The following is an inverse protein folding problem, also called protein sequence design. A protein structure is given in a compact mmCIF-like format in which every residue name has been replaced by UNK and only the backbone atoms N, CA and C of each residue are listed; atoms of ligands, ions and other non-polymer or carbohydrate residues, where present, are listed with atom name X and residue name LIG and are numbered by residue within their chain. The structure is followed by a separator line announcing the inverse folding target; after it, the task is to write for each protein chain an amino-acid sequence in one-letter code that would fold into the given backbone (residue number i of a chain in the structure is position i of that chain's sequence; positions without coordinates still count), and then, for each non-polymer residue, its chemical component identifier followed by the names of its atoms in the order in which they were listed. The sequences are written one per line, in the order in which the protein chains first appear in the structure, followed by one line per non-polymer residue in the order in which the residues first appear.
data_IF_910197253134
#
_entry.id   IF_910197253134
#
_cell.length_a   1.000
_cell.length_b   1.000
_cell.length_c   1.000
_cell.angle_alpha   90.00
_cell.angle_beta   90.00
_cell.angle_gamma   90.00
#
_symmetry.space_group_name_H-M   'P 1'
#
loop_
_entity.id
_entity.type
_entity.pdbx_description
1 polymer ?
#
# COMPACT_ATOMS: atom_id res chain seq x y z
N UNK A 1 -1.80 -26.62 4.75
CA UNK A 1 -1.88 -26.09 6.01
C UNK A 1 -3.24 -25.60 6.14
N UNK A 2 -3.81 -25.93 6.89
CA UNK A 2 -4.73 -25.08 7.43
C UNK A 2 -4.94 -23.66 7.25
N UNK A 3 -5.73 -22.70 6.56
CA UNK A 3 -6.06 -21.34 5.77
C UNK A 3 -5.13 -20.92 5.13
N UNK A 4 -4.60 -22.01 4.79
CA UNK A 4 -3.38 -21.79 3.40
C UNK A 4 -3.74 -22.76 2.73
N UNK A 5 -3.56 -23.43 2.29
CA UNK A 5 -4.12 -24.71 1.40
C UNK A 5 -5.40 -24.94 0.36
N UNK A 6 -6.54 -24.60 1.15
CA UNK A 6 -7.85 -24.64 1.34
C UNK A 6 -8.13 -23.01 0.06
N UNK A 7 -7.18 -22.56 0.14
CA UNK A 7 -7.36 -21.37 -0.74
C UNK A 7 -6.38 -21.21 -2.05
N UNK A 8 -5.73 -22.35 -2.47
CA UNK A 8 -5.27 -22.50 -3.27
C UNK A 8 -5.37 -23.33 -4.56
N UNK A 9 -6.52 -24.13 -4.20
CA UNK A 9 -7.08 -25.19 -4.92
C UNK A 9 -7.79 -24.55 -6.43
N UNK A 10 -6.93 -25.65 -7.24
CA UNK A 10 -6.91 -25.27 -8.53
C UNK A 10 -8.13 -25.28 -10.02
N UNK A 11 -8.64 -26.32 -8.97
CA UNK A 11 -10.55 -26.45 -8.99
C UNK A 11 -11.25 -25.31 -9.11
N UNK A 12 -10.96 -25.08 -7.68
CA UNK A 12 -12.20 -23.64 -7.20
C UNK A 12 -11.70 -22.32 -8.27
N UNK A 13 -10.09 -22.15 -8.18
CA UNK A 13 -9.75 -21.38 -9.26
C UNK A 13 -10.36 -21.31 -10.21
N UNK A 14 -10.61 -22.34 -11.12
CA UNK A 14 -10.79 -22.59 -12.55
C UNK A 14 -12.53 -22.71 -12.71
N UNK A 15 -13.15 -23.23 -11.77
CA UNK A 15 -14.59 -22.30 -11.64
C UNK A 15 -14.85 -20.61 -10.99
N UNK A 16 -14.37 -20.44 -10.56
CA UNK A 16 -13.66 -18.34 -10.30
C UNK A 16 -13.79 -17.53 -11.45
N UNK A 17 -12.92 -18.35 -12.55
CA UNK A 17 -12.63 -17.53 -13.93
C UNK A 17 -13.40 -17.68 -15.12
N UNK A 18 -13.77 -19.29 -14.62
CA UNK A 18 -15.45 -19.40 -15.73
C UNK A 18 -16.52 -18.73 -15.05
N UNK A 19 -16.76 -18.08 -14.07
CA UNK A 19 -17.85 -17.70 -13.38
C UNK A 19 -17.84 -16.23 -13.73
N UNK A 20 -16.27 -15.55 -13.58
CA UNK A 20 -15.72 -14.26 -13.84
C UNK A 20 -15.96 -14.56 -15.71
N UNK A 21 -15.86 -14.84 -16.52
CA UNK A 21 -15.77 -15.10 -18.10
C UNK A 21 -17.37 -15.06 -18.52
N UNK A 22 -18.54 -15.76 -17.67
CA UNK A 22 -19.97 -15.60 -18.00
C UNK A 22 -20.19 -14.78 -17.74
N UNK A 23 -19.97 -13.58 -16.16
CA UNK A 23 -20.44 -12.53 -15.33
C UNK A 23 -20.23 -11.31 -16.48
N UNK A 24 -18.58 -11.28 -16.62
CA UNK A 24 -18.18 -10.12 -17.15
C UNK A 24 -18.73 -9.75 -19.09
N UNK A 25 -19.58 -8.78 -18.82
CA UNK A 25 -20.44 -8.22 -19.76
C UNK A 25 -19.72 -7.37 -20.59
N UNK A 26 -19.19 -6.02 -20.02
CA UNK A 26 -18.58 -5.33 -20.37
C UNK A 26 -17.12 -5.11 -19.84
N UNK A 27 -16.34 -3.77 -20.23
CA UNK A 27 -14.58 -4.09 -19.71
C UNK A 27 -14.75 -3.14 -18.51
N UNK A 28 -14.12 -3.87 -17.34
CA UNK A 28 -14.08 -3.21 -15.82
C UNK A 28 -12.46 -3.36 -15.63
N UNK A 29 -12.35 -2.30 -15.00
CA UNK A 29 -11.19 -1.92 -14.42
C UNK A 29 -10.91 -1.60 -13.08
N UNK A 30 -10.56 -2.45 -12.16
CA UNK A 30 -10.24 -2.93 -11.13
C UNK A 30 -9.16 -2.88 -10.24
N UNK A 31 -8.17 -2.22 -9.21
CA UNK A 31 -7.35 -1.69 -8.40
C UNK A 31 -7.20 -2.27 -6.89
N UNK A 32 -6.18 -3.03 -7.19
CA UNK A 32 -5.53 -3.64 -5.86
C UNK A 32 -4.85 -2.71 -4.95
N UNK A 33 -4.95 -2.26 -3.85
CA UNK A 33 -4.28 -2.13 -2.55
C UNK A 33 -3.56 -2.22 -2.15
N UNK A 34 -2.74 -2.58 -2.12
CA UNK A 34 -1.21 -3.66 -1.47
C UNK A 34 -0.52 -4.52 -2.07
N UNK A 35 0.79 -4.34 -2.15
CA UNK A 35 2.16 -5.15 -2.98
C UNK A 35 1.58 -6.29 -2.70
N UNK A 36 1.26 -6.74 -0.94
CA UNK A 36 1.22 -8.41 -1.22
C UNK A 36 -0.13 -8.83 -2.48
N UNK A 37 -0.97 -8.18 -2.31
CA UNK A 37 -1.65 -8.75 -3.42
C UNK A 37 -1.40 -8.67 -4.73
N UNK A 38 -0.63 -7.54 -5.05
CA UNK A 38 0.15 -7.51 -6.28
C UNK A 38 0.89 -8.47 -7.09
N UNK A 39 1.77 -9.11 -5.64
CA UNK A 39 2.75 -10.18 -5.78
C UNK A 39 1.87 -11.26 -5.86
N UNK A 40 1.00 -11.56 -4.90
CA UNK A 40 0.18 -12.90 -5.21
C UNK A 40 -0.55 -13.02 -7.04
N UNK A 41 -1.38 -11.95 -6.87
CA UNK A 41 -1.95 -11.78 -8.88
C UNK A 41 -1.00 -11.87 -9.64
N UNK A 42 0.26 -11.60 -9.60
CA UNK A 42 1.36 -11.85 -10.56
C UNK A 42 1.78 -13.20 -10.25
N UNK A 43 2.73 -13.47 -9.56
CA UNK A 43 3.11 -14.29 -9.15
C UNK A 43 2.08 -16.16 -9.81
N UNK A 44 0.97 -15.76 -9.22
CA UNK A 44 0.14 -17.10 -9.44
C UNK A 44 -0.24 -16.87 -10.84
N UNK A 45 0.24 -16.16 -12.06
CA UNK A 45 -0.61 -15.60 -12.99
C UNK A 45 -1.98 -15.25 -13.13
N UNK A 46 -2.70 -14.85 -11.99
CA UNK A 46 -4.32 -14.82 -11.97
C UNK A 46 -4.52 -13.34 -13.07
N UNK A 47 -3.47 -12.74 -13.28
CA UNK A 47 -3.56 -11.71 -14.24
C UNK A 47 -3.65 -12.05 -15.50
N UNK A 48 -3.14 -13.29 -15.69
CA UNK A 48 -3.17 -13.70 -17.15
C UNK A 48 -4.20 -14.39 -17.58
N UNK A 49 -5.12 -14.85 -16.62
CA UNK A 49 -6.15 -15.96 -16.49
C UNK A 49 -7.34 -14.99 -16.57
N UNK A 50 -7.49 -14.09 -16.44
CA UNK A 50 -8.83 -13.33 -15.95
C UNK A 50 -9.41 -13.31 -17.74
N UNK A 51 -10.62 -13.15 -17.86
CA UNK A 51 -11.19 -12.30 -18.84
C UNK A 51 -10.66 -11.25 -19.66
N UNK A 52 -10.46 -11.07 -21.09
CA UNK A 52 -10.21 -10.14 -21.65
C UNK A 52 -11.50 -8.71 -21.49
N UNK A 53 -12.25 -8.68 -20.38
CA UNK A 53 -13.13 -7.66 -20.05
C UNK A 53 -12.64 -6.98 -18.79
N UNK A 54 -12.20 -7.78 -18.07
CA UNK A 54 -11.23 -7.30 -16.69
C UNK A 54 -9.62 -7.08 -16.56
N UNK A 55 -9.40 -5.91 -16.44
CA UNK A 55 -8.08 -4.80 -16.27
C UNK A 55 -7.85 -4.51 -14.96
N UNK A 56 -6.80 -5.22 -14.56
CA UNK A 56 -6.33 -4.93 -13.12
C UNK A 56 -4.89 -3.83 -13.24
N UNK A 57 -5.22 -2.94 -12.20
CA UNK A 57 -4.35 -2.01 -11.99
C UNK A 57 -3.79 -1.73 -10.58
N UNK A 58 -2.54 -1.51 -10.34
CA UNK A 58 -1.51 -1.79 -9.36
C UNK A 58 -2.17 0.12 -8.40
N UNK A 59 -2.28 0.07 -7.29
CA UNK A 59 -2.57 0.73 -6.39
C UNK A 59 -1.11 1.05 -5.60
N UNK A 60 -1.43 2.56 -4.57
CA UNK A 60 -0.20 3.12 -4.13
C UNK A 60 0.04 1.84 -2.43
N UNK A 61 0.17 0.46 -3.09
CA UNK A 61 0.06 -0.15 -1.63
C UNK A 61 1.07 -0.84 -1.13
N UNK A 62 2.33 -0.28 -1.53
CA UNK A 62 3.64 -0.83 -0.79
C UNK A 62 4.06 0.43 -0.10
N UNK A 63 4.47 0.22 1.03
CA UNK A 63 4.75 1.58 1.71
C UNK A 63 6.15 2.15 1.27
N UNK A 64 6.98 1.65 1.01
CA UNK A 64 8.52 1.63 0.24
C UNK A 64 8.04 2.68 -0.88
N UNK A 65 7.12 1.87 -1.88
CA UNK A 65 6.79 2.98 -3.22
C UNK A 65 6.53 4.13 -3.10
N UNK A 66 5.80 4.32 -1.90
CA UNK A 66 4.67 5.69 -1.65
C UNK A 66 5.96 6.92 -0.80
N UNK A 67 6.77 6.29 -0.61
CA UNK A 67 7.36 7.48 0.80
C UNK A 67 8.14 8.20 -0.22
N UNK A 68 8.30 9.46 0.30
CA UNK A 68 9.03 10.22 -0.32
C UNK A 68 10.01 10.64 -0.70
N UNK A 69 11.15 10.77 -1.35
CA UNK A 69 12.45 11.02 -0.84
C UNK A 69 13.11 12.04 -0.09
N UNK A 70 12.35 13.21 -0.20
CA UNK A 70 12.61 14.04 0.88
C UNK A 70 12.90 12.87 2.29
N UNK A 71 11.60 11.98 3.02
CA UNK A 71 11.82 11.32 4.22
C UNK A 71 13.21 10.19 4.06
N UNK A 72 13.74 9.94 3.05
CA UNK A 72 14.31 9.09 2.96
C UNK A 72 15.50 9.28 2.67
N UNK A 73 15.73 10.45 2.91
CA UNK A 73 17.09 11.81 2.64
C UNK A 73 16.88 12.22 4.37
N UNK A 74 16.04 12.56 5.02
CA UNK A 74 15.99 12.83 6.36
C UNK A 74 16.74 11.61 7.11
N UNK A 75 16.24 10.20 7.19
CA UNK A 75 16.38 9.19 7.73
C UNK A 75 17.85 9.13 7.34
N UNK A 76 18.70 8.90 5.71
CA UNK A 76 19.98 8.83 5.68
C UNK A 76 20.81 10.13 6.70
N UNK A 77 20.34 11.18 6.69
CA UNK A 77 21.00 12.05 7.35
C UNK A 77 21.09 11.99 9.02
N UNK A 78 19.58 11.07 9.68
CA UNK A 78 19.92 10.68 10.81
C UNK A 78 21.16 9.98 11.40
N UNK A 79 20.62 8.70 9.97
CA UNK A 79 21.57 7.46 9.86
C UNK A 79 22.64 7.88 10.21
N UNK A 80 23.26 8.48 9.18
CA UNK A 80 24.82 9.10 9.16
C UNK A 80 25.57 9.43 10.88
N UNK A 81 24.77 9.89 11.73
CA UNK A 81 24.85 10.43 12.43
C UNK A 81 25.65 9.52 13.59
N UNK A 82 27.22 9.52 14.39
CA UNK A 82 28.08 7.97 14.93
C UNK A 82 27.28 7.89 16.50
N UNK A 83 26.26 8.41 17.04
CA UNK A 83 25.74 8.75 18.08
C UNK A 83 24.22 8.04 18.51
N UNK A 84 23.91 7.95 16.98
CA UNK A 84 22.56 6.89 16.67
C UNK A 84 23.09 5.65 16.04
N UNK A 85 21.67 4.69 16.82
CA UNK A 85 21.53 3.28 16.65
C UNK A 85 20.37 3.51 15.56
N UNK A 86 20.49 3.16 14.52
CA UNK A 86 18.87 3.98 13.77
C UNK A 86 18.56 2.21 13.45
N UNK A 87 16.95 2.34 13.27
CA UNK A 87 16.67 0.37 12.02
C UNK A 87 15.78 0.83 11.23
N UNK A 88 15.71 0.19 10.61
CA UNK A 88 14.37 0.47 9.56
C UNK A 88 13.34 -1.09 8.92
N UNK A 89 12.85 -1.13 8.39
CA UNK A 89 12.17 -2.30 7.66
C UNK A 89 13.13 -2.98 6.49
N UNK A 90 13.53 -3.93 6.25
CA UNK A 90 14.50 -4.83 5.44
C UNK A 90 14.26 -3.94 4.07
N UNK A 91 12.90 -3.92 3.53
CA UNK A 91 12.91 -3.42 2.11
C UNK A 91 13.37 -2.11 2.03
N UNK A 92 13.52 -1.16 2.80
CA UNK A 92 13.57 0.09 2.85
C UNK A 92 15.79 0.16 2.58
N UNK A 93 16.09 -0.85 3.43
CA UNK A 93 17.63 -0.82 3.18
C UNK A 93 18.61 -1.11 1.63
N UNK A 94 17.14 -1.53 0.85
CA UNK A 94 17.66 -1.57 -0.58
C UNK A 94 16.92 -0.91 -1.48
N UNK A 95 16.96 1.03 -0.75
CA UNK A 95 16.59 2.19 -1.79
C UNK A 95 18.26 2.60 -1.72
N UNK A 96 18.65 2.57 -2.73
CA UNK A 96 19.91 3.23 -3.04
C UNK A 96 20.16 4.59 -2.45
N UNK A 97 21.31 4.41 -1.77
CA UNK A 97 22.01 5.89 -0.86
C UNK A 97 21.42 4.89 0.45
N UNK A 98 20.53 4.46 0.85
CA UNK A 98 20.12 3.68 2.51
C UNK A 98 21.68 2.83 2.64
N UNK A 99 22.65 3.53 3.49
CA UNK A 99 23.06 2.29 4.65
C UNK A 99 22.76 2.55 5.78
N UNK A 100 22.45 1.54 6.16
CA UNK A 100 21.65 1.35 7.95
C UNK A 100 20.56 2.26 7.70
N UNK A 101 19.69 2.00 8.85
CA UNK A 101 18.96 2.02 10.09
C UNK A 101 18.19 2.58 10.32
N UNK A 102 16.98 2.29 11.04
CA UNK A 102 15.39 2.38 11.37
C UNK A 102 14.53 3.72 10.76
N UNK A 103 13.88 3.44 10.35
CA UNK A 103 12.92 4.62 9.99
C UNK A 103 11.46 3.71 9.48
N UNK A 104 10.32 4.45 10.66
CA UNK A 104 9.14 4.05 10.90
C UNK A 104 8.14 3.81 9.52
N UNK A 105 8.49 2.88 8.61
CA UNK A 105 7.57 3.30 7.22
C UNK A 105 6.06 2.32 7.28
N UNK A 106 5.06 2.48 7.03
CA UNK A 106 4.56 1.60 6.92
C UNK A 106 2.87 2.23 6.73
N UNK A 107 1.85 1.66 6.34
CA UNK A 107 0.23 2.26 6.68
C UNK A 107 -0.32 1.74 7.88
N UNK A 108 -1.57 1.65 8.16
CA UNK A 108 -2.18 1.70 9.28
C UNK A 108 -2.10 -0.15 9.82
N UNK A 109 -1.14 -0.86 9.02
CA UNK A 109 -1.04 -1.83 9.53
C UNK A 109 0.13 -2.16 10.92
N UNK A 110 1.24 -1.55 10.72
CA UNK A 110 2.39 -1.09 11.27
C UNK A 110 2.46 -0.17 11.89
N UNK A 111 1.50 1.03 11.85
CA UNK A 111 1.37 1.88 12.77
C UNK A 111 1.10 1.56 14.12
N UNK A 112 0.18 0.67 14.75
CA UNK A 112 0.42 0.72 16.38
C UNK A 112 1.23 -0.08 16.91
N UNK A 113 2.37 -0.84 16.28
CA UNK A 113 3.21 -1.73 16.69
C UNK A 113 4.62 0.16 17.24
N UNK A 114 4.43 1.08 16.49
CA UNK A 114 5.51 1.74 16.68
C UNK A 114 4.54 2.91 17.56
N UNK A 115 3.06 3.13 17.77
CA UNK A 115 2.73 4.15 18.74
C UNK A 115 3.03 3.09 20.26
N UNK A 116 3.19 1.93 20.05
CA UNK A 116 3.22 1.09 21.29
C UNK A 116 4.36 1.45 21.97
N UNK A 117 5.55 1.27 20.72
CA UNK A 117 6.80 1.88 21.37
C UNK A 117 7.10 3.15 21.92
N UNK A 118 6.51 4.10 20.76
CA UNK A 118 6.31 5.49 21.49
C UNK A 118 5.72 5.79 22.86
N UNK A 119 4.82 4.77 23.17
CA UNK A 119 3.93 5.09 24.14
C UNK A 119 4.37 4.44 25.33
N UNK A 120 5.52 3.53 25.47
CA UNK A 120 5.40 3.02 26.29
C UNK A 120 7.47 3.23 26.57
N UNK A 121 8.11 3.84 25.84
CA UNK A 121 9.28 5.18 25.88
C UNK A 121 8.59 5.98 26.58
N UNK A 122 7.22 6.62 26.62
CA UNK A 122 7.27 7.81 27.10
C UNK A 122 6.75 7.85 28.59
N UNK A 123 5.72 6.11 28.90
CA UNK A 123 6.18 6.24 30.17
C UNK A 123 7.21 5.51 31.23
N UNK A 124 8.37 5.23 30.12
CA UNK A 124 9.75 4.72 30.97
C UNK A 124 10.67 5.79 30.94
N UNK A 125 10.33 7.38 30.60
CA UNK A 125 11.32 8.36 30.28
C UNK A 125 12.39 7.98 29.81
N UNK A 126 11.88 7.29 28.42
CA UNK A 126 13.40 6.80 27.55
C UNK A 126 13.96 8.38 26.78
N UNK A 127 14.61 9.08 26.78
CA UNK A 127 15.17 10.28 26.62
C UNK A 127 16.33 9.88 25.45
N UNK A 128 16.93 8.50 25.17
CA UNK A 128 17.58 7.89 24.00
C UNK A 128 16.61 7.15 22.80
N UNK A 129 15.55 7.17 22.63
CA UNK A 129 14.45 6.70 21.57
C UNK A 129 13.96 8.01 20.93
N UNK A 130 13.97 7.58 19.35
CA UNK A 130 12.69 8.67 18.82
C UNK A 130 12.49 7.75 17.51
N UNK A 131 11.65 8.63 17.13
CA UNK A 131 11.02 7.98 15.31
C UNK A 131 10.99 8.54 14.67
N UNK A 132 10.99 8.42 13.02
CA UNK A 132 10.75 9.30 12.18
C UNK A 132 9.55 8.39 11.37
N UNK A 133 8.24 9.45 12.01
CA UNK A 133 7.02 8.92 11.24
C UNK A 133 7.04 8.92 10.16
N UNK A 134 6.78 8.01 9.31
CA UNK A 134 6.54 8.00 7.47
C UNK A 134 5.44 7.34 6.90
N UNK A 135 4.55 6.93 8.24
CA UNK A 135 3.65 6.34 8.23
C UNK A 135 2.55 7.05 7.13
N UNK A 136 1.84 6.32 5.84
CA UNK A 136 0.82 6.57 5.22
C UNK A 136 -0.42 6.13 5.39
N UNK A 137 -1.98 6.29 4.86
CA UNK A 137 -3.09 6.36 5.26
C UNK A 137 -4.01 5.90 3.87
N UNK A 138 -4.18 4.62 3.68
CA UNK A 138 -5.05 4.30 2.52
C UNK A 138 -6.15 5.11 2.19
N UNK A 139 -7.18 5.45 2.85
CA UNK A 139 -8.40 6.02 2.74
C UNK A 139 -8.34 7.41 1.75
N UNK A 140 -7.30 7.99 2.18
CA UNK A 140 -7.36 9.42 1.71
C UNK A 140 -6.48 9.48 -0.12
N UNK A 141 -5.65 8.53 0.25
CA UNK A 141 -5.63 8.01 -0.89
C UNK A 141 -5.79 7.47 -2.17
N UNK A 142 -7.05 6.78 -1.90
CA UNK A 142 -8.17 5.98 -2.74
C UNK A 142 -9.13 7.19 -2.85
N UNK A 143 -9.44 8.13 -1.70
CA UNK A 143 -10.28 9.09 -2.69
C UNK A 143 -9.14 10.01 -3.23
N UNK A 144 -8.13 10.51 -3.52
CA UNK A 144 -7.58 11.51 -4.62
C UNK A 144 -7.43 10.47 -5.67
N UNK A 145 -7.44 9.19 -5.75
CA UNK A 145 -7.00 8.84 -7.27
C UNK A 145 -8.83 8.73 -7.82
N UNK A 146 -9.84 8.72 -6.99
CA UNK A 146 -10.99 8.73 -7.23
C UNK A 146 -11.66 9.83 -7.93
N UNK A 147 -11.36 11.02 -7.19
CA UNK A 147 -10.90 12.50 -7.61
C UNK A 147 -9.96 12.95 -8.55
N UNK A 148 -9.16 12.14 -9.18
CA UNK A 148 -8.15 12.60 -10.14
C UNK A 148 -9.11 12.57 -11.81
N UNK A 149 -9.17 13.45 -12.70
CA UNK A 149 -9.92 13.78 -13.53
C UNK A 149 -9.37 12.56 -15.24
N UNK A 150 -8.08 11.74 -14.37
CA UNK A 150 -7.99 10.97 -15.33
C UNK A 150 -7.88 9.40 -14.63
N UNK A 151 -8.82 9.20 -13.38
CA UNK A 151 -9.03 8.17 -13.24
C UNK A 151 -9.79 7.07 -13.91
N UNK A 152 -9.54 5.74 -13.73
CA UNK A 152 -10.43 4.76 -14.69
C UNK A 152 -10.97 3.88 -13.93
N UNK A 153 -10.18 3.84 -12.60
CA UNK A 153 -10.42 2.78 -11.76
C UNK A 153 -12.37 2.76 -11.35
N UNK A 154 -12.71 1.10 -11.53
CA UNK A 154 -14.47 1.56 -10.77
C UNK A 154 -14.70 0.40 -9.90
N UNK A 155 -13.45 -0.06 -9.42
CA UNK A 155 -13.62 -1.01 -8.20
C UNK A 155 -12.30 -1.25 -7.63
N UNK A 156 -12.34 -1.27 -6.65
CA UNK A 156 -11.09 -1.56 -5.14
C UNK A 156 -11.11 -2.92 -4.52
N UNK A 157 -9.91 -3.58 -4.88
CA UNK A 157 -9.65 -4.40 -3.79
C UNK A 157 -8.70 -3.98 -2.76
N UNK A 158 -9.63 -4.12 -1.51
CA UNK A 158 -8.55 -2.99 -0.28
C UNK A 158 -7.89 -4.50 0.45
N UNK A 159 -7.02 -4.19 0.99
CA UNK A 159 -5.87 -4.68 1.80
C UNK A 159 -6.50 -5.60 2.99
N UNK A 160 -6.64 -6.50 3.08
CA UNK A 160 -7.37 -7.32 3.95
C UNK A 160 -6.55 -6.70 5.21
N UNK A 161 -5.23 -6.75 6.05
CA UNK A 161 -4.62 -6.53 6.92
C UNK A 161 -4.72 -5.56 7.29
N UNK A 162 -4.50 -4.01 6.68
CA UNK A 162 -4.63 -2.61 6.72
C UNK A 162 -6.72 -2.81 7.80
N UNK A 163 -7.74 -3.77 6.88
CA UNK A 163 -8.90 -3.53 7.47
C UNK A 163 -9.03 -4.39 9.17
N UNK A 164 -7.97 -5.42 8.90
CA UNK A 164 -7.91 -6.49 10.50
C UNK A 164 -7.81 -5.19 11.84
N UNK A 165 -6.92 -4.22 11.07
CA UNK A 165 -6.50 -3.03 12.05
C UNK A 165 -7.53 -1.87 12.07
N UNK A 166 -8.09 -1.45 11.37
CA UNK A 166 -8.85 -0.47 11.12
C UNK A 166 -10.32 -0.42 10.73
N UNK A 167 -10.62 -1.56 10.38
CA UNK A 167 -12.18 -2.11 9.48
C UNK A 167 -12.05 -1.57 8.28
N UNK A 168 -13.78 -1.73 8.09
CA UNK A 168 -13.76 -0.69 7.04
C UNK A 168 -14.96 0.22 7.11
N UNK A 169 -15.26 0.53 8.00
CA UNK A 169 -16.32 1.86 8.05
C UNK A 169 -15.46 2.75 7.34
N UNK A 170 -14.56 3.21 7.14
CA UNK A 170 -14.04 4.27 6.76
C UNK A 170 -14.29 4.54 5.15
N UNK A 171 -14.23 3.13 4.65
CA UNK A 171 -14.55 2.59 3.13
C UNK A 171 -16.10 3.01 2.78
N UNK A 172 -16.91 2.82 3.67
CA UNK A 172 -18.46 3.00 3.62
C UNK A 172 -18.64 4.51 2.71
N UNK A 173 -18.53 5.54 3.67
CA UNK A 173 -19.01 6.51 2.80
C UNK A 173 -17.86 7.06 1.52
N UNK A 174 -16.38 6.88 1.15
CA UNK A 174 -15.68 6.49 -0.36
C UNK A 174 -16.78 5.98 -1.32
N UNK A 175 -16.95 4.58 -0.61
CA UNK A 175 -17.73 4.16 -1.78
C UNK A 175 -19.18 4.45 -2.18
N UNK A 176 -19.98 5.36 -1.07
CA UNK A 176 -21.08 5.79 -1.46
C UNK A 176 -21.02 7.13 -2.30
N UNK A 177 -20.42 8.20 -1.72
CA UNK A 177 -19.67 8.90 -2.55
C UNK A 177 -19.48 8.71 -3.80
N UNK A 178 -18.19 8.13 -4.28
CA UNK A 178 -17.71 7.96 -5.38
C UNK A 178 -18.51 6.89 -5.96
N UNK A 179 -19.72 6.20 -5.55
CA UNK A 179 -20.39 5.17 -6.51
C UNK A 179 -19.63 3.78 -7.40
N UNK A 180 -18.48 3.41 -5.84
CA UNK A 180 -17.83 2.67 -6.50
C UNK A 180 -17.74 1.18 -5.78
N UNK A 181 -17.73 0.12 -6.08
CA UNK A 181 -17.41 -1.34 -4.80
C UNK A 181 -16.08 -1.31 -4.25
N UNK A 182 -16.22 -1.61 -3.14
CA UNK A 182 -14.68 -2.05 -2.31
C UNK A 182 -14.68 -2.92 -1.67
N UNK A 183 -13.86 -3.92 -2.03
CA UNK A 183 -14.01 -5.63 -1.40
C UNK A 183 -12.73 -5.96 -1.05
N UNK A 184 -13.09 -5.75 0.77
CA UNK A 184 -11.89 -6.65 1.41
C UNK A 184 -11.52 -7.65 1.12
N UNK A 185 -10.58 -7.90 0.85
CA UNK A 185 -9.50 -9.37 0.55
C UNK A 185 -8.43 -10.03 1.26
N UNK A 186 -8.68 -11.31 1.26
CA UNK A 186 -7.36 -11.77 1.40
C UNK A 186 -6.25 -11.64 0.72
N UNK A 187 -4.99 -12.49 0.51
CA UNK A 187 -3.92 -12.74 -0.16
C UNK A 187 -3.53 -13.61 -0.89
N UNK A 188 -4.23 -14.98 -0.72
CA UNK A 188 -3.93 -16.00 -0.91
C UNK A 188 -4.79 -15.80 -2.76
N UNK A 189 -4.64 -16.83 -3.70
CA UNK A 189 -4.81 -16.85 -4.63
C UNK A 189 -6.52 -16.96 -5.06
N UNK A 190 -7.57 -17.60 -4.23
CA UNK A 190 -8.74 -17.90 -4.26
C UNK A 190 -9.16 -16.54 -3.62
N UNK A 191 -8.90 -16.02 -2.31
CA UNK A 191 -9.39 -14.51 -1.81
C UNK A 191 -9.45 -13.59 -2.87
N UNK A 192 -8.16 -13.91 -3.63
CA UNK A 192 -8.26 -12.51 -4.66
C UNK A 192 -9.01 -12.59 -5.74
N UNK A 193 -9.23 -13.77 -5.97
CA UNK A 193 -10.30 -14.04 -7.52
C UNK A 193 -11.61 -14.04 -7.04
N UNK A 194 -11.97 -14.62 -5.39
CA UNK A 194 -13.71 -14.37 -5.27
C UNK A 194 -13.68 -13.10 -4.96
N UNK A 195 -12.26 -12.17 -4.38
CA UNK A 195 -12.75 -10.73 -4.28
C UNK A 195 -12.84 -9.89 -6.05
N UNK A 196 -12.28 -10.32 -7.18
CA UNK A 196 -12.44 -10.01 -8.47
C UNK A 196 -14.12 -10.07 -8.39
N UNK A 197 -14.35 -11.24 -8.31
CA UNK A 197 -15.81 -11.85 -8.59
C UNK A 197 -16.71 -11.18 -8.33
N UNK A 198 -16.50 -10.82 -6.62
CA UNK A 198 -17.79 -9.98 -5.87
C UNK A 198 -17.26 -8.36 -6.55
N UNK A 199 -16.29 -8.22 -6.77
CA UNK A 199 -16.37 -6.65 -7.89
C UNK A 199 -16.91 -6.68 -8.93
N UNK A 200 -16.66 -7.54 -9.56
CA UNK A 200 -17.63 -7.76 -10.89
C UNK A 200 -19.18 -7.61 -10.65
N UNK A 201 -19.91 -8.39 -10.04
CA UNK A 201 -20.68 -8.71 -9.51
C UNK A 201 -21.76 -7.58 -9.33
N UNK A 202 -20.39 -6.95 -8.34
CA UNK A 202 -21.51 -5.52 -7.60
C UNK A 202 -21.31 -4.61 -9.01
N UNK A 203 -20.50 -4.30 -9.75
CA UNK A 203 -20.60 -2.90 -10.97
C UNK A 203 -21.69 -3.93 -11.98
N UNK A 204 -21.62 -5.30 -12.49
CA UNK A 204 -22.93 -5.68 -13.63
C UNK A 204 -23.96 -5.49 -12.97
N UNK A 205 -23.95 -5.37 -11.61
CA UNK A 205 -25.51 -5.02 -11.15
C UNK A 205 -25.45 -3.59 -10.70
N UNK A 206 -24.66 -2.84 -10.82
CA UNK A 206 -24.62 -0.97 -10.23
C UNK A 206 -24.83 -1.21 -9.45
N UNK A 207 -24.20 -1.70 -8.50
CA UNK A 207 -24.44 -1.81 -6.59
C UNK A 207 -23.16 -1.13 -6.56
N UNK A 208 -22.81 -0.26 -5.52
CA UNK A 208 -21.74 0.01 -5.08
C UNK A 208 -22.01 -0.10 -3.17
N UNK A 209 -20.97 0.15 -2.64
CA UNK A 209 -20.49 -0.14 -1.04
C UNK A 209 -19.23 -1.03 -0.86
N UNK A 210 -19.06 -1.53 0.57
CA UNK A 210 -18.07 -1.86 0.78
C UNK A 210 -18.67 -3.24 1.06
N UNK A 211 -18.05 -4.58 0.38
CA UNK A 211 -18.19 -6.38 0.81
C UNK A 211 -17.13 -6.62 1.58
N UNK A 212 -17.11 -7.59 2.52
CA UNK A 212 -15.79 -8.51 2.52
C UNK A 212 -15.66 -9.88 2.53
N UNK A 213 -15.09 -9.98 1.74
CA UNK A 213 -14.13 -11.54 1.21
C UNK A 213 -13.51 -12.00 2.27
N UNK A 214 -12.56 -10.98 3.06
CA UNK A 214 -11.68 -11.71 3.78
C UNK A 214 -12.33 -11.93 5.71
N UNK A 215 -13.76 -12.02 5.59
CA UNK A 215 -14.49 -11.97 6.84
C UNK A 215 -14.07 -12.89 7.97
N UNK A 216 -12.83 -13.98 7.48
CA UNK A 216 -12.60 -14.88 8.32
C UNK A 216 -11.28 -13.76 9.38
N UNK A 217 -10.81 -13.32 8.78
CA UNK A 217 -9.82 -12.51 10.11
C UNK A 217 -10.35 -10.47 10.57
N UNK A 218 -11.27 -10.10 9.26
CA UNK A 218 -12.28 -8.66 9.62
C UNK A 218 -13.01 -8.55 9.74
N UNK A 219 -13.38 -7.88 10.40
CA UNK A 219 -14.45 -7.10 10.74
C UNK A 219 -14.71 -5.67 10.57
N UNK A 220 -16.33 -5.12 10.53
CA UNK A 220 -16.12 -3.70 10.36
C UNK A 220 -15.80 -2.58 10.83
N UNK A 221 -15.67 -2.68 12.30
CA UNK A 221 -14.53 -1.92 13.02
C UNK A 221 -13.34 -1.97 13.61
N UNK A 222 -12.50 -3.16 13.18
CA UNK A 222 -11.45 -3.73 13.14
C UNK A 222 -10.86 -3.86 14.47
N UNK A 223 -9.50 -3.70 14.63
CA UNK A 223 -8.95 -4.06 16.19
C UNK A 223 -9.53 -2.48 16.95
N UNK A 224 -10.21 -1.96 17.66
CA UNK A 224 -10.42 -1.15 18.82
C UNK A 224 -9.59 -0.72 19.44
N UNK A 225 -8.86 -2.09 20.48
CA UNK A 225 -7.51 -1.51 21.22
C UNK A 225 -6.45 -1.11 20.57
N UNK A 226 -6.29 -1.49 19.10
CA UNK A 226 -4.92 -0.62 17.97
C UNK A 226 -5.18 0.47 17.66
N UNK A 227 -6.45 0.67 17.35
CA UNK A 227 -6.92 2.38 16.66
C UNK A 227 -7.15 3.11 18.02
N UNK A 228 -7.20 2.58 19.59
CA UNK A 228 -7.09 4.00 19.83
C UNK A 228 -5.63 4.47 20.40
N UNK A 229 -4.84 3.39 20.55
CA UNK A 229 -3.45 3.21 20.47
C UNK A 229 -3.03 4.38 19.67
N UNK A 230 -3.14 4.08 18.39
CA UNK A 230 -2.91 4.44 17.52
C UNK A 230 -3.22 6.46 17.61
N UNK A 231 -4.25 6.19 17.84
CA UNK A 231 -4.95 7.86 18.14
C UNK A 231 -4.76 8.49 19.14
N UNK A 232 -4.21 7.84 20.54
CA UNK A 232 -3.23 8.30 21.35
C UNK A 232 -1.82 8.87 20.97
N UNK A 233 -1.07 8.36 20.07
CA UNK A 233 -0.10 8.61 19.86
C UNK A 233 0.49 9.35 18.41
N UNK A 234 -0.49 9.22 17.88
CA UNK A 234 -0.69 9.89 16.41
C UNK A 234 -1.76 10.63 15.54
N UNK A 235 -1.71 11.87 15.10
CA UNK A 235 -2.97 12.31 14.70
C UNK A 235 -2.17 12.71 13.14
N UNK A 236 -3.44 12.49 11.93
CA UNK A 236 -3.13 12.57 10.96
C UNK A 236 -2.62 13.95 10.53
N UNK A 237 -1.88 13.71 9.16
CA UNK A 237 -1.12 15.10 8.60
C UNK A 237 -1.09 15.09 7.18
N UNK A 238 -0.84 16.26 6.41
CA UNK A 238 -1.01 16.00 4.90
C UNK A 238 0.46 15.62 4.88
N UNK A 239 0.72 14.47 3.84
CA UNK A 239 1.59 13.85 3.24
C UNK A 239 2.28 14.01 2.02
N UNK A 240 3.11 13.84 1.64
CA UNK A 240 3.68 13.57 0.01
C UNK A 240 4.39 12.40 0.01
N UNK A 241 2.80 11.59 -1.09
CA UNK A 241 3.29 10.66 -1.71
C UNK A 241 3.84 10.16 -2.59
N UNK A 242 5.23 9.83 -3.32
CA UNK A 242 5.84 9.77 -4.32
C UNK A 242 5.12 9.16 -5.43
N UNK A 243 5.36 10.29 -6.21
CA UNK A 243 5.03 10.21 -7.28
C UNK A 243 3.31 9.96 -8.02
N UNK A 244 3.11 10.51 -6.67
CA UNK A 244 1.47 10.99 -6.79
C UNK A 244 1.17 12.66 -6.71
N UNK A 245 2.18 13.14 -5.68
CA UNK A 245 2.06 14.62 -4.67
C UNK A 245 1.36 14.50 -2.95
N UNK A 246 1.19 15.93 -2.53
CA UNK A 246 0.54 16.01 -1.62
C UNK A 246 -1.11 15.63 -1.38
N UNK A 247 -0.95 15.17 -0.70
CA UNK A 247 -2.45 14.63 -0.29
C UNK A 247 -2.83 15.16 1.36
N UNK A 248 -3.99 15.42 1.52
CA UNK A 248 -4.10 16.22 2.74
C UNK A 248 -4.42 15.01 3.60
N UNK A 249 -4.56 14.95 4.77
CA UNK A 249 -4.53 14.28 6.39
C UNK A 249 -3.84 13.02 5.57
N UNK A 250 -2.93 12.57 4.94
CA UNK A 250 -2.88 11.03 4.70
C UNK A 250 -1.97 10.51 4.88
N UNK A 251 -0.92 10.96 6.00
CA UNK A 251 -0.12 10.40 6.78
C UNK A 251 -0.16 10.66 8.62
N UNK A 252 0.42 10.18 9.01
CA UNK A 252 0.49 9.93 10.64
C UNK A 252 1.66 10.90 10.96
N UNK A 253 1.48 12.01 12.15
CA UNK A 253 2.57 12.69 12.58
C UNK A 253 2.66 12.32 14.28
N UNK A 254 3.26 12.34 14.79
CA UNK A 254 3.70 12.34 16.63
C UNK A 254 2.40 13.70 16.75
N UNK A 255 1.58 13.19 18.29
CA UNK A 255 0.92 14.25 18.58
C UNK A 255 2.13 14.93 19.39
N UNK A 256 1.48 16.48 19.94
CA UNK A 256 2.21 17.47 21.09
C UNK A 256 2.39 16.95 22.12
N UNK A 257 1.72 15.55 22.42
CA UNK A 257 2.05 15.73 23.97
C UNK A 257 3.51 14.59 23.56
N UNK A 258 3.66 13.88 22.23
CA UNK A 258 4.87 13.12 21.54
C UNK A 258 5.81 13.59 20.88
N UNK A 259 6.00 14.87 20.95
CA UNK A 259 7.11 15.61 20.27
C UNK A 259 8.41 15.27 20.64
N UNK A 260 8.47 15.08 21.91
CA UNK A 260 10.29 14.43 22.01
C UNK A 260 10.47 13.31 21.43
N UNK A 261 9.74 12.59 21.09
CA UNK A 261 10.26 11.48 20.59
C UNK A 261 10.14 11.21 18.93
N UNK A 262 9.98 12.56 18.43
CA UNK A 262 9.78 13.10 17.02
C UNK A 262 11.07 13.61 16.34
N UNK A 263 11.67 12.18 15.84
CA UNK A 263 13.42 12.52 15.51
C UNK A 263 13.35 13.51 14.38
N UNK A 264 13.03 13.87 13.27
CA UNK A 264 12.63 15.23 12.64
C UNK A 264 13.00 16.24 13.11
N UNK A 265 12.16 16.68 14.36
CA UNK A 265 12.50 17.52 15.42
C UNK A 265 14.06 17.63 15.98
N UNK A 266 13.93 16.70 16.90
CA UNK A 266 15.31 16.13 17.38
C UNK A 266 16.57 16.34 16.83
N UNK A 267 16.41 15.93 15.34
CA UNK A 267 17.89 16.27 14.38
C UNK A 267 17.44 17.16 13.39
N UNK A 268 16.92 17.92 13.30
CA UNK A 268 16.61 19.25 12.80
C UNK A 268 16.69 19.61 10.72
N UNK A 269 16.24 17.39 10.55
CA UNK A 269 16.55 17.38 9.19
C UNK A 269 15.16 17.68 8.32
N UNK A 270 14.06 18.54 8.74
CA UNK A 270 12.85 19.02 8.21
C UNK A 270 13.16 19.54 7.10
N UNK A 271 14.29 20.67 6.64
CA UNK A 271 14.27 21.11 5.43
C UNK A 271 15.33 20.53 4.27
N UNK A 272 15.65 19.02 4.37
CA UNK A 272 16.11 18.40 3.15
C UNK A 272 14.84 17.99 2.22
N UNK A 273 14.98 18.18 1.29
CA UNK A 273 14.09 18.49 0.35
C UNK A 273 15.26 17.45 -1.12
N UNK A 274 14.71 16.59 -1.75
CA UNK A 274 14.88 15.31 -3.19
C UNK A 274 13.77 15.95 -4.28
N UNK A 275 14.65 15.53 -5.70
CA UNK A 275 13.65 15.09 -6.60
C UNK A 275 13.89 13.96 -7.19
N UNK A 276 12.46 13.67 -7.92
CA UNK A 276 12.37 12.30 -8.55
C UNK A 276 13.23 12.15 -9.53
N UNK A 277 13.32 11.08 -10.19
CA UNK A 277 14.12 10.72 -11.20
C UNK A 277 13.07 10.75 -12.59
N UNK A 278 13.25 11.89 -13.56
CA UNK A 278 12.13 11.83 -14.95
C UNK A 278 12.10 11.24 -15.85
N UNK A 279 13.11 9.87 -15.49
CA UNK A 279 12.88 8.47 -15.95
C UNK A 279 11.75 7.70 -15.65
N UNK A 280 11.39 8.21 -14.38
CA UNK A 280 10.66 6.93 -13.75
C UNK A 280 9.13 7.18 -13.54
N UNK A 281 8.46 6.41 -14.31
CA UNK A 281 7.05 7.09 -14.76
C UNK A 281 6.13 5.63 -13.13
N UNK A 282 6.75 5.81 -12.52
CA UNK A 282 6.63 4.99 -10.78
C UNK A 282 4.99 5.61 -10.43
N UNK A 283 4.58 7.25 -10.23
CA UNK A 283 3.60 8.03 -9.79
C UNK A 283 2.64 7.23 -10.69
N UNK A 284 2.43 7.40 -12.25
CA UNK A 284 1.30 6.61 -13.32
C UNK A 284 1.04 5.22 -13.32
N UNK A 285 2.13 4.39 -12.78
CA UNK A 285 1.93 3.08 -12.44
C UNK A 285 1.07 3.23 -10.84
N UNK A 286 1.49 3.71 -9.71
CA UNK A 286 0.57 3.46 -8.37
C UNK A 286 -0.74 4.27 -8.88
N UNK A 287 -1.06 5.28 -9.81
CA UNK A 287 -2.38 5.79 -10.05
C UNK A 287 -3.30 4.89 -10.72
N UNK A 288 -2.36 3.75 -11.12
CA UNK A 288 -3.50 2.49 -12.35
C UNK A 288 -3.55 3.11 -13.64
N UNK A 289 -2.88 4.17 -13.72
CA UNK A 289 -2.66 5.14 -15.60
C UNK A 289 -1.82 4.35 -16.53
N UNK A 290 -0.87 3.22 -15.56
CA UNK A 290 0.11 2.77 -16.87
C UNK A 290 0.59 1.41 -15.78
N UNK A 291 0.70 0.38 -16.71
CA UNK A 291 1.50 -0.94 -16.35
C UNK A 291 3.10 -0.59 -16.34
N UNK A 292 3.30 -1.30 -15.37
CA UNK A 292 4.89 -1.87 -15.11
C UNK A 292 5.48 -1.99 -16.71
N UNK A 293 5.19 -2.89 -17.84
CA UNK A 293 6.04 -2.78 -18.96
C UNK A 293 5.90 -1.63 -19.63
N UNK A 294 4.84 -0.63 -19.61
CA UNK A 294 4.64 0.45 -20.20
C UNK A 294 5.31 1.28 -20.18
N UNK A 295 6.35 1.56 -18.77
CA UNK A 295 7.69 2.42 -18.43
C UNK A 295 8.63 1.96 -19.60
N UNK A 296 9.37 3.06 -20.23
CA UNK A 296 10.43 2.93 -21.35
C UNK A 296 11.48 2.36 -20.79
N UNK A 297 11.90 2.44 -19.68
CA UNK A 297 12.98 2.22 -18.49
C UNK A 297 13.02 0.99 -18.19
N UNK A 298 11.76 0.15 -18.17
CA UNK A 298 11.34 -1.27 -17.16
C UNK A 298 12.31 -2.16 -18.08
N UNK A 299 12.82 -2.90 -17.38
CA UNK A 299 13.57 -3.96 -17.91
C UNK A 299 14.92 -3.80 -18.79
N UNK A 300 15.21 -2.30 -18.55
CA UNK A 300 16.60 -1.94 -19.49
C UNK A 300 17.44 -0.87 -18.47
N UNK A 301 17.28 0.36 -18.14
CA UNK A 301 17.64 1.48 -17.26
C UNK A 301 17.25 0.91 -15.97
N UNK A 302 16.14 0.60 -15.43
CA UNK A 302 15.75 -0.33 -14.38
C UNK A 302 15.36 -1.05 -14.12
N UNK A 303 15.93 -1.62 -13.48
CA UNK A 303 15.86 -3.31 -13.35
C UNK A 303 16.04 -3.38 -11.55
N UNK A 304 16.01 -4.32 -10.80
CA UNK A 304 15.94 -4.73 -9.42
C UNK A 304 17.61 -4.15 -8.48
N UNK A 305 18.51 -4.27 -9.48
CA UNK A 305 20.28 -4.27 -9.49
C UNK A 305 19.96 -3.08 -9.35
N UNK A 306 19.35 -2.35 -10.67
CA UNK A 306 20.07 -0.45 -10.76
C UNK A 306 18.48 0.27 -10.67
N UNK A 307 17.68 -0.04 -9.46
CA UNK A 307 16.29 0.70 -9.81
C UNK A 307 16.21 2.50 -10.00
N UNK A 308 15.42 2.66 -10.86
CA UNK A 308 14.98 3.88 -10.86
C UNK A 308 14.05 4.68 -9.64
N UNK A 309 13.01 3.46 -9.62
CA UNK A 309 12.18 4.06 -8.93
C UNK A 309 11.56 3.20 -7.51
N UNK A 310 11.22 3.61 -6.59
CA UNK A 310 10.85 2.53 -5.59
C UNK A 310 9.88 1.62 -5.61
N UNK A 311 9.25 0.91 -6.41
CA UNK A 311 8.30 -0.15 -7.23
C UNK A 311 9.23 -0.91 -7.62
N UNK A 312 10.34 -0.59 -8.24
CA UNK A 312 11.59 -1.58 -8.19
C UNK A 312 12.40 -2.04 -7.71
N UNK A 313 12.39 -1.19 -6.57
CA UNK A 313 13.14 -1.68 -5.09
C UNK A 313 12.76 -3.06 -4.44
N UNK A 314 11.18 -2.22 -4.01
CA UNK A 314 10.26 -3.51 -3.13
C UNK A 314 10.29 -4.47 -3.87
N UNK A 315 10.06 -5.72 -2.98
CA UNK A 315 9.39 -7.51 -3.60
C UNK A 315 7.85 -6.83 -3.86
N UNK A 316 7.02 -6.17 -2.31
CA UNK A 316 5.82 -5.35 -2.71
C UNK A 316 5.50 -4.48 -3.83
N UNK A 317 6.42 -4.15 -4.58
CA UNK A 317 6.16 -2.89 -5.82
C UNK A 317 5.62 -3.90 -7.25
N UNK A 318 4.93 -3.03 -7.60
CA UNK A 318 4.57 -3.31 -8.95
C UNK A 318 5.19 -3.32 -9.96
N UNK A 319 6.43 -2.91 -9.98
CA UNK A 319 7.46 -2.73 -10.99
C UNK A 319 8.48 -4.32 -10.82
N UNK A 320 8.84 -4.01 -9.36
CA UNK A 320 9.21 -5.83 -9.44
C UNK A 320 8.60 -7.20 -9.31
N UNK A 321 7.54 -6.79 -9.11
CA UNK A 321 6.79 -7.96 -9.10
C UNK A 321 6.62 -8.51 -10.88
N UNK A 322 6.46 -7.28 -11.70
CA UNK A 322 6.43 -7.45 -12.99
C UNK A 322 7.75 -7.96 -13.89
N UNK A 323 8.59 -7.82 -12.91
CA UNK A 323 9.67 -8.01 -13.50
C UNK A 323 10.46 -9.38 -13.53
N UNK A 324 9.97 -9.73 -12.00
CA UNK A 324 10.49 -11.12 -11.54
C UNK A 324 9.11 -12.65 -12.29
N UNK A 325 8.23 -12.04 -12.36
CA UNK A 325 7.37 -12.86 -12.97
C UNK A 325 6.26 -13.03 -14.07
N UNK A 326 6.54 -11.74 -14.49
CA UNK A 326 5.72 -10.95 -15.80
C UNK A 326 6.37 -11.48 -17.16
N UNK A 327 7.25 -11.64 -16.85
CA UNK A 327 8.62 -11.94 -18.28
C UNK A 327 8.32 -13.51 -18.19
N UNK A 328 7.39 -14.69 -17.97
CA UNK A 328 7.22 -15.86 -18.33
C UNK A 328 6.37 -15.60 -19.22
N UNK A 329 6.51 -15.20 -20.55
CA UNK A 329 5.73 -15.85 -22.04
C UNK A 329 5.62 -17.12 -22.05
#
# INVERSE_FOLDING_TARGET
MRFVDEYRGEAEAARLLAALARDTTRPWTLMELCGGQTHTLIRSGITRMLPAGITLVHGPGCPVCVTSLELIDRALAIARRPEVIFTSFGDMLRVPGSEADLFAVGFETTAPANAMAVWQASRQDLRNFSILAAHVLVPPAMEAILASPANRVQAFLAAGHVCAIMGYREYEPIAARHRVPIVVTGFEPLDLLQGIHMAVRALEAGRHGVENQYARAVTRDGNIPAQRLLREVFEPCDRKWRGIGEIPASGLRLRPEYAAFDAEQRFAVGHLSAAESPLCFAGEVLQGLRKPPDCPAFGRECTPEHPLGAPMVSSEGACAAYYRYGRSS
#
